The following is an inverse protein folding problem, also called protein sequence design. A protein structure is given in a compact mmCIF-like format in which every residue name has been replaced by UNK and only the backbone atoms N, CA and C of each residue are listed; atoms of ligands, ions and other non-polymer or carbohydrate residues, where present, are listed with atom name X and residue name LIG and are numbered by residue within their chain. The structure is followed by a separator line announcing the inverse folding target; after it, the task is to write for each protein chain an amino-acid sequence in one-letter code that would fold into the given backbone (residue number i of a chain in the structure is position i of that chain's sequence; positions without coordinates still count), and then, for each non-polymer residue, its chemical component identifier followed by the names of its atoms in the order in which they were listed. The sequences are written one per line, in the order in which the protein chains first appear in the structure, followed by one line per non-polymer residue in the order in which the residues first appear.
data_IF_682195908791
#
_entry.id   IF_682195908791
#
_cell.length_a   1.000
_cell.length_b   1.000
_cell.length_c   1.000
_cell.angle_alpha   90.00
_cell.angle_beta   90.00
_cell.angle_gamma   90.00
#
_symmetry.space_group_name_H-M   'P 1'
#
loop_
_entity.id
_entity.type
_entity.pdbx_description
1 polymer ?
#
# COMPACT_ATOMS: atom_id res chain seq x y z
N UNK A 1 -16.27 -0.97 17.22
CA UNK A 1 -16.26 -2.15 16.46
C UNK A 1 -15.41 -3.39 17.15
N UNK A 2 -15.42 -4.50 16.95
CA UNK A 2 -14.75 -5.42 17.45
C UNK A 2 -13.48 -5.53 17.05
N UNK A 3 -12.38 -5.74 18.41
CA UNK A 3 -11.16 -6.03 17.97
C UNK A 3 -10.84 -7.13 17.03
N UNK A 4 -9.54 -7.66 16.87
CA UNK A 4 -9.23 -9.44 15.80
C UNK A 4 -9.40 -10.45 17.26
N UNK A 5 -9.90 -11.27 16.34
CA UNK A 5 -9.57 -12.20 17.63
C UNK A 5 -9.48 -13.55 16.81
N UNK A 6 -9.26 -14.49 16.92
CA UNK A 6 -8.58 -15.80 16.61
C UNK A 6 -9.76 -16.58 15.86
N UNK A 7 -10.95 -16.50 15.88
CA UNK A 7 -12.06 -16.86 15.15
C UNK A 7 -12.08 -16.13 13.66
N UNK A 8 -11.77 -14.70 14.16
CA UNK A 8 -12.03 -13.23 12.90
C UNK A 8 -11.28 -13.39 11.73
N UNK A 9 -11.58 -14.60 10.79
CA UNK A 9 -10.70 -14.21 9.72
C UNK A 9 -11.38 -14.43 8.75
N UNK A 10 -11.26 -13.11 7.59
CA UNK A 10 -12.20 -13.39 6.44
C UNK A 10 -11.45 -13.41 5.00
N UNK A 11 -12.07 -14.56 4.77
CA UNK A 11 -11.31 -14.49 3.27
C UNK A 11 -12.07 -14.56 2.35
N UNK A 12 -11.30 -13.11 1.29
CA UNK A 12 -11.23 -12.57 -0.05
C UNK A 12 -11.78 -13.19 -1.11
N UNK A 13 -10.88 -14.81 -1.03
CA UNK A 13 -10.72 -15.66 -2.44
C UNK A 13 -9.96 -16.70 -2.01
N UNK A 14 -10.23 -17.82 -2.78
CA UNK A 14 -9.36 -18.95 -2.49
C UNK A 14 -9.59 -19.60 -3.45
N UNK A 15 -8.67 -20.28 -4.51
CA UNK A 15 -8.04 -20.81 -5.15
C UNK A 15 -7.03 -22.13 -4.59
N UNK A 16 -6.90 -22.90 -5.74
CA UNK A 16 -6.14 -24.22 -5.40
C UNK A 16 -4.37 -23.74 -5.02
N UNK A 17 -4.15 -22.77 -5.40
CA UNK A 17 -2.96 -21.91 -5.63
C UNK A 17 -2.68 -20.42 -4.03
N UNK A 18 -3.49 -20.49 -4.50
CA UNK A 18 -3.78 -18.86 -3.29
C UNK A 18 -4.75 -18.73 -2.13
N UNK A 19 -4.71 -17.95 -1.45
CA UNK A 19 -5.75 -17.59 -0.68
C UNK A 19 -5.34 -15.99 0.20
N UNK A 20 -6.57 -15.01 -0.61
CA UNK A 20 -6.35 -13.88 -0.03
C UNK A 20 -7.34 -13.98 1.03
N UNK A 21 -6.98 -12.71 2.10
CA UNK A 21 -7.96 -12.83 3.24
C UNK A 21 -7.71 -11.27 3.36
N UNK A 22 -8.55 -10.62 4.49
CA UNK A 22 -8.74 -9.38 4.88
C UNK A 22 -8.28 -9.18 6.52
N UNK A 23 -6.76 -9.28 6.16
CA UNK A 23 -5.96 -9.25 7.84
C UNK A 23 -7.22 -8.16 8.49
N UNK A 24 -7.15 -8.29 10.02
CA UNK A 24 -7.88 -7.36 10.82
C UNK A 24 -6.74 -6.55 10.89
N UNK A 25 -6.86 -4.83 11.78
CA UNK A 25 -6.06 -3.77 11.61
C UNK A 25 -5.85 -4.44 13.32
N UNK A 26 -4.39 -3.76 13.91
CA UNK A 26 -3.85 -4.53 14.84
C UNK A 26 -3.64 -5.46 15.27
N UNK A 27 -3.80 -6.80 13.78
CA UNK A 27 -3.05 -7.81 13.40
C UNK A 27 -1.62 -7.64 13.12
N UNK A 28 -0.28 -8.39 13.64
CA UNK A 28 1.05 -8.37 13.36
C UNK A 28 0.18 -9.72 12.22
N UNK A 29 1.22 -9.95 10.98
CA UNK A 29 1.12 -11.12 10.10
C UNK A 29 1.70 -12.58 10.50
N UNK A 30 2.81 -12.62 11.41
CA UNK A 30 3.56 -13.61 12.21
C UNK A 30 4.44 -12.95 13.04
N UNK A 31 4.50 -13.65 14.45
CA UNK A 31 5.56 -13.27 15.62
C UNK A 31 5.95 -14.72 16.06
N UNK A 32 7.48 -14.56 16.34
CA UNK A 32 7.87 -15.52 16.99
C UNK A 32 7.78 -15.42 18.57
N UNK A 33 7.43 -14.32 19.15
CA UNK A 33 7.46 -14.04 20.46
C UNK A 33 6.11 -14.82 21.11
N UNK A 34 6.54 -15.69 22.14
CA UNK A 34 5.38 -16.59 22.43
C UNK A 34 4.39 -16.06 23.71
N UNK A 35 4.59 -14.74 23.94
CA UNK A 35 3.83 -13.84 24.43
C UNK A 35 2.63 -13.28 23.47
N UNK A 36 2.82 -13.34 22.11
CA UNK A 36 1.95 -12.85 21.20
C UNK A 36 0.94 -13.78 20.79
N UNK A 37 -0.27 -13.34 21.45
CA UNK A 37 -1.20 -14.73 21.22
C UNK A 37 -2.25 -14.51 19.97
N UNK A 38 -2.06 -13.47 19.28
CA UNK A 38 -2.92 -13.26 18.08
C UNK A 38 -1.70 -12.83 17.23
N UNK A 39 -1.93 -13.30 15.52
CA UNK A 39 -1.71 -13.16 14.21
C UNK A 39 -1.90 -13.38 13.27
N UNK A 40 -2.16 -13.41 12.42
CA UNK A 40 -2.23 -13.71 11.11
C UNK A 40 -2.29 -15.08 10.97
N UNK A 41 -0.89 -14.95 10.92
CA UNK A 41 -0.31 -16.91 10.90
C UNK A 41 -1.28 -17.86 11.98
N UNK A 42 -1.23 -17.27 12.80
CA UNK A 42 -2.17 -18.18 14.47
C UNK A 42 -3.53 -18.15 13.68
N UNK A 43 -4.27 -17.28 13.36
CA UNK A 43 -5.82 -17.29 12.68
C UNK A 43 -6.16 -18.37 11.46
N UNK A 44 -4.84 -18.39 10.21
CA UNK A 44 -4.80 -19.17 9.30
C UNK A 44 -4.60 -21.03 9.90
N UNK A 45 -3.89 -21.45 10.95
CA UNK A 45 -3.10 -21.92 11.43
C UNK A 45 -4.66 -22.81 12.21
N UNK A 46 -5.10 -21.93 12.64
CA UNK A 46 -6.44 -22.37 13.56
C UNK A 46 -7.47 -22.51 12.34
N UNK A 47 -7.66 -21.85 11.34
CA UNK A 47 -9.17 -21.90 10.87
C UNK A 47 -8.93 -23.06 9.21
N UNK A 48 -7.47 -23.34 9.06
CA UNK A 48 -6.98 -24.07 7.86
C UNK A 48 -5.63 -25.04 8.43
N UNK A 49 -5.71 -25.82 9.62
CA UNK A 49 -4.77 -26.16 9.46
C UNK A 49 -3.84 -27.55 8.73
N UNK A 50 -4.57 -27.73 7.73
CA UNK A 50 -4.40 -28.71 6.47
C UNK A 50 -3.38 -27.53 5.66
N UNK A 51 -3.42 -26.31 5.44
CA UNK A 51 -3.00 -25.37 3.99
C UNK A 51 -1.44 -25.45 4.97
N UNK A 52 -1.21 -25.15 6.34
CA UNK A 52 -0.07 -25.25 6.96
C UNK A 52 0.84 -26.16 6.08
N UNK A 53 2.16 -25.35 5.44
CA UNK A 53 3.24 -26.29 5.16
C UNK A 53 4.14 -26.15 6.15
N UNK A 54 4.98 -27.22 6.66
CA UNK A 54 5.71 -27.73 7.59
C UNK A 54 6.88 -27.44 7.01
N UNK A 55 7.57 -27.23 5.48
CA UNK A 55 8.59 -26.99 5.43
C UNK A 55 9.13 -25.34 5.28
N UNK A 56 7.93 -24.35 5.72
CA UNK A 56 8.34 -23.30 5.95
C UNK A 56 8.34 -22.62 7.60
N UNK A 57 9.19 -21.69 7.45
CA UNK A 57 9.66 -21.53 9.11
C UNK A 57 8.55 -20.79 9.82
N UNK A 58 7.36 -20.07 9.36
CA UNK A 58 6.05 -19.92 9.87
C UNK A 58 4.74 -20.55 9.50
N UNK A 59 5.21 -21.47 8.73
CA UNK A 59 3.82 -22.43 8.13
C UNK A 59 3.02 -21.79 7.03
N UNK A 60 3.15 -21.06 6.56
CA UNK A 60 2.57 -20.17 5.33
C UNK A 60 3.20 -19.19 4.42
N UNK A 61 3.11 -19.24 3.21
CA UNK A 61 4.21 -18.57 2.07
C UNK A 61 3.31 -17.29 1.84
N UNK A 62 3.60 -16.63 2.59
CA UNK A 62 3.11 -14.48 2.63
C UNK A 62 3.74 -14.41 1.36
N UNK A 63 2.42 -13.56 0.72
CA UNK A 63 2.98 -13.12 -0.82
C UNK A 63 3.96 -11.53 -0.74
N UNK A 64 3.23 -10.61 0.72
CA UNK A 64 3.76 -9.67 0.84
C UNK A 64 3.30 -8.95 1.92
N UNK A 65 3.93 -8.01 2.70
CA UNK A 65 3.24 -7.29 3.93
C UNK A 65 2.07 -6.63 3.86
N UNK A 66 2.10 -5.88 4.88
CA UNK A 66 0.94 -5.38 5.56
C UNK A 66 1.57 -4.78 7.23
N UNK A 67 1.37 -3.45 7.10
CA UNK A 67 1.72 -2.90 8.57
C UNK A 67 0.92 -3.94 9.51
N UNK A 68 1.78 -3.95 10.98
CA UNK A 68 0.69 -4.09 11.83
C UNK A 68 -1.09 -3.37 11.63
N UNK A 69 -1.20 -2.15 12.27
CA UNK A 69 -2.17 -1.69 12.31
C UNK A 69 -2.84 -1.19 10.91
N UNK A 70 -2.41 -1.63 9.81
CA UNK A 70 -3.28 -1.64 8.47
C UNK A 70 -3.80 -2.62 8.68
N UNK A 71 -5.42 -2.40 8.08
CA UNK A 71 -5.77 -3.87 7.42
C UNK A 71 -6.12 -3.75 5.91
N UNK A 72 -6.74 -5.24 5.41
CA UNK A 72 -7.41 -5.25 4.08
C UNK A 72 -6.62 -6.52 4.08
N UNK A 73 -6.82 -6.62 2.07
CA UNK A 73 -6.23 -7.62 1.07
C UNK A 73 -4.74 -8.28 1.31
N UNK A 74 -4.64 -9.35 2.12
CA UNK A 74 -2.90 -9.94 2.17
C UNK A 74 -3.39 -11.36 1.61
N UNK A 75 -1.95 -11.32 0.36
CA UNK A 75 -2.49 -12.58 -0.40
C UNK A 75 -1.08 -13.98 0.22
N UNK A 76 -1.97 -15.16 0.62
CA UNK A 76 -1.05 -16.13 0.94
C UNK A 76 -0.77 -16.94 -0.33
N UNK A 77 0.32 -17.22 -0.52
CA UNK A 77 0.30 -19.02 -1.69
C UNK A 77 0.35 -19.93 -1.12
N UNK A 78 -0.38 -20.87 -1.75
CA UNK A 78 -0.85 -22.66 -1.00
C UNK A 78 0.65 -23.43 -1.01
N UNK A 79 1.22 -22.99 -2.06
CA UNK A 79 2.23 -23.88 -2.69
C UNK A 79 3.85 -22.79 -2.77
N UNK A 80 4.89 -23.68 -2.75
CA UNK A 80 6.16 -23.19 -3.36
C UNK A 80 6.29 -22.35 -5.06
N UNK A 81 5.68 -22.84 -5.78
CA UNK A 81 5.41 -22.62 -7.58
C UNK A 81 4.48 -21.14 -7.30
N UNK A 82 3.36 -21.57 -6.35
CA UNK A 82 2.32 -20.61 -6.15
C UNK A 82 3.46 -18.98 -5.90
N UNK A 83 4.09 -19.74 -5.07
CA UNK A 83 4.88 -18.28 -3.67
C UNK A 83 6.25 -17.74 -4.64
N UNK A 84 6.74 -18.79 -5.78
CA UNK A 84 7.55 -18.25 -6.48
C UNK A 84 7.23 -17.37 -7.59
N UNK A 85 5.79 -17.47 -8.38
CA UNK A 85 5.22 -16.85 -9.51
C UNK A 85 4.65 -15.27 -8.90
N UNK A 86 4.36 -15.36 -7.41
CA UNK A 86 3.96 -14.32 -7.15
C UNK A 86 4.79 -13.10 -6.68
N UNK A 87 6.05 -13.37 -6.34
CA UNK A 87 7.11 -13.17 -6.23
C UNK A 87 7.75 -12.59 -7.17
N UNK A 88 7.86 -13.01 -8.27
CA UNK A 88 8.25 -12.59 -10.03
C UNK A 88 7.13 -11.46 -10.16
N UNK A 89 5.91 -10.89 -9.89
CA UNK A 89 4.89 -10.65 -10.14
C UNK A 89 5.01 -8.89 -8.89
N UNK A 90 5.61 -9.34 -7.97
CA UNK A 90 5.89 -8.07 -6.71
C UNK A 90 7.47 -7.46 -7.78
N UNK A 91 8.32 -8.48 -7.43
CA UNK A 91 9.96 -7.92 -7.88
C UNK A 91 9.46 -7.01 -9.29
N UNK A 92 9.33 -8.30 -10.15
CA UNK A 92 8.73 -7.10 -11.24
C UNK A 92 7.63 -5.91 -11.38
N UNK A 93 7.27 -5.70 -10.66
CA UNK A 93 6.02 -4.39 -10.04
C UNK A 93 4.82 -4.61 -10.95
N UNK A 94 4.26 -5.56 -11.41
CA UNK A 94 3.47 -6.04 -11.89
C UNK A 94 2.14 -6.05 -11.48
N UNK A 95 2.36 -6.01 -10.12
CA UNK A 95 1.24 -5.86 -8.57
C UNK A 95 0.03 -4.73 -8.58
N UNK A 96 -0.77 -4.33 -8.76
CA UNK A 96 -1.44 -3.44 -8.76
C UNK A 96 -1.91 -3.35 -7.34
N UNK A 97 -2.18 -2.54 -6.77
CA UNK A 97 -2.80 -2.46 -4.86
C UNK A 97 -3.17 -0.50 -4.92
N UNK A 98 -4.45 -0.79 -4.70
CA UNK A 98 -4.94 0.13 -4.03
C UNK A 98 -5.27 0.14 -2.46
N UNK A 99 -4.97 1.35 -1.41
CA UNK A 99 -5.87 1.28 -0.49
C UNK A 99 -6.89 2.77 -0.27
N UNK A 100 -7.79 2.35 0.23
CA UNK A 100 -8.23 3.95 1.57
C UNK A 100 -7.90 4.11 2.64
N UNK A 101 -8.23 5.62 2.60
CA UNK A 101 -7.81 5.78 3.84
C UNK A 101 -8.74 7.22 4.15
N UNK A 102 -8.37 7.28 5.77
CA UNK A 102 -9.11 8.63 5.84
C UNK A 102 -7.56 10.11 6.67
N UNK A 103 -7.56 10.83 6.11
CA UNK A 103 -6.64 11.66 6.10
C UNK A 103 -7.01 13.01 6.94
N UNK A 104 -6.01 13.87 7.73
CA UNK A 104 -6.71 14.80 8.44
C UNK A 104 -6.61 16.03 7.31
N UNK A 105 -7.86 16.86 7.08
CA UNK A 105 -7.92 18.09 6.55
C UNK A 105 -8.80 17.82 5.69
N UNK A 106 -9.65 18.69 4.97
CA UNK A 106 -9.78 18.40 3.75
C UNK A 106 -8.58 19.08 2.33
N UNK A 107 -8.64 17.92 1.72
CA UNK A 107 -7.35 17.46 0.62
C UNK A 107 -8.64 18.78 -0.63
N UNK A 108 -7.73 19.77 -1.05
CA UNK A 108 -7.94 20.49 -1.92
C UNK A 108 -8.33 19.81 -3.48
N UNK A 109 -6.66 19.81 -3.58
CA UNK A 109 -6.95 18.91 -4.96
C UNK A 109 -7.37 17.41 -5.35
N UNK A 110 -8.15 17.15 -6.17
CA UNK A 110 -8.52 15.48 -6.40
C UNK A 110 -7.92 14.57 -6.70
N UNK A 111 -6.85 15.06 -7.05
CA UNK A 111 -6.00 13.99 -7.60
C UNK A 111 -4.43 14.77 -7.12
N UNK A 112 -3.87 14.07 -6.55
CA UNK A 112 -1.96 14.48 -6.55
C UNK A 112 -1.40 13.20 -7.12
N UNK A 113 -0.05 13.60 -7.21
CA UNK A 113 0.64 12.69 -7.73
C UNK A 113 1.83 12.76 -6.50
N UNK A 114 2.61 12.08 -5.41
CA UNK A 114 3.37 12.07 -4.61
C UNK A 114 4.55 11.63 -4.58
N UNK A 115 6.07 12.18 -4.86
CA UNK A 115 7.39 11.70 -5.10
C UNK A 115 8.40 12.02 -4.41
N UNK A 116 7.95 12.34 -3.35
CA UNK A 116 9.19 12.30 -1.97
C UNK A 116 9.57 10.98 -2.07
N UNK A 117 11.13 10.80 -2.34
CA UNK A 117 12.08 9.87 -2.12
C UNK A 117 11.91 9.16 -0.29
N UNK A 118 11.58 8.54 0.27
CA UNK A 118 11.76 7.58 1.24
C UNK A 118 13.07 6.80 1.55
N UNK A 119 13.69 7.05 2.67
CA UNK A 119 14.89 6.72 3.58
C UNK A 119 14.47 6.28 4.73
N UNK A 120 15.59 5.78 5.52
CA UNK A 120 15.70 5.34 7.17
C UNK A 120 15.82 6.74 7.88
N UNK A 121 14.82 6.60 8.78
CA UNK A 121 15.61 7.91 9.66
C UNK A 121 16.84 7.10 11.00
N UNK A 122 17.85 8.27 10.72
CA UNK A 122 19.11 7.96 11.37
C UNK A 122 19.44 8.69 12.67
N UNK A 123 18.13 9.39 12.32
CA UNK A 123 18.44 10.59 13.95
C UNK A 123 17.94 9.51 15.14
N UNK A 124 19.16 9.58 15.77
CA UNK A 124 18.82 8.96 17.69
C UNK A 124 18.00 9.74 18.05
N UNK A 125 16.64 8.42 18.91
CA UNK A 125 15.73 9.74 19.85
C UNK A 125 14.42 9.52 19.03
N UNK A 126 14.24 9.51 18.12
CA UNK A 126 12.90 9.93 17.07
C UNK A 126 12.17 8.39 17.04
N UNK A 127 11.19 8.28 17.10
CA UNK A 127 9.80 7.33 17.33
C UNK A 127 9.59 6.71 15.80
N UNK A 128 10.20 7.29 14.83
CA UNK A 128 9.52 6.92 13.56
C UNK A 128 10.62 6.46 12.57
N UNK A 129 10.33 5.17 12.32
CA UNK A 129 11.31 4.45 11.17
C UNK A 129 11.89 5.05 10.10
N UNK A 130 10.85 5.70 9.42
CA UNK A 130 11.18 6.43 7.74
C UNK A 130 10.80 7.92 7.64
N UNK A 131 11.73 8.40 7.03
CA UNK A 131 11.88 9.82 6.32
C UNK A 131 11.39 10.40 5.03
N UNK A 132 11.46 11.66 5.03
CA UNK A 132 11.79 11.71 3.34
C UNK A 132 12.87 12.53 3.85
N UNK A 133 13.32 12.64 2.04
CA UNK A 133 14.62 13.28 1.72
C UNK A 133 14.07 15.26 2.11
N UNK A 134 14.73 15.82 2.35
CA UNK A 134 14.92 17.44 2.89
C UNK A 134 14.07 17.66 3.66
N UNK A 135 14.12 16.52 5.00
CA UNK A 135 12.45 17.31 5.98
C UNK A 135 13.69 17.68 7.52
N UNK A 136 13.84 18.53 7.51
CA UNK A 136 14.53 19.17 8.89
C UNK A 136 13.16 18.60 9.86
N UNK A 137 13.18 18.02 11.13
CA UNK A 137 12.39 17.22 12.10
C UNK A 137 11.31 18.48 11.73
N UNK A 138 9.86 17.92 11.51
CA UNK A 138 8.78 18.89 12.70
C UNK A 138 8.61 19.31 13.70
N UNK A 139 9.85 20.13 14.79
CA UNK A 139 9.17 20.75 15.54
C UNK A 139 8.00 21.74 15.09
N UNK A 140 6.84 21.34 15.36
CA UNK A 140 5.69 21.35 14.89
C UNK A 140 5.33 22.90 14.41
N UNK A 141 5.15 22.55 13.19
CA UNK A 141 4.12 23.51 12.06
C UNK A 141 2.87 23.26 13.04
N UNK A 142 2.34 24.07 14.19
CA UNK A 142 1.42 24.07 14.48
C UNK A 142 0.62 24.93 13.33
N UNK A 143 -0.83 24.19 13.22
CA UNK A 143 -1.95 24.90 12.29
C UNK A 143 -2.67 26.37 12.93
N UNK A 144 -1.33 27.42 12.43
CA UNK A 144 -1.87 28.90 13.00
C UNK A 144 -2.92 29.33 11.62
N UNK A 145 -3.91 28.83 11.89
CA UNK A 145 -5.21 29.58 10.97
C UNK A 145 -5.04 31.27 11.49
N UNK A 146 -4.00 31.56 10.29
CA UNK A 146 -4.04 33.29 10.36
C UNK A 146 -3.94 33.25 8.60
N UNK A 147 -4.74 34.34 8.06
CA UNK A 147 -4.68 34.76 6.63
C UNK A 147 -3.28 35.52 6.36
N UNK A 148 -2.21 35.17 5.12
CA UNK A 148 -1.26 36.22 4.40
C UNK A 148 -1.82 35.70 2.90
N UNK A 149 -2.33 36.48 2.52
CA UNK A 149 -2.47 36.48 1.09
C UNK A 149 -0.88 36.77 0.54
N UNK A 150 -0.54 35.80 -0.65
CA UNK A 150 0.34 36.44 -1.61
C UNK A 150 -0.41 35.98 -2.68
N UNK A 151 0.23 36.27 -4.30
CA UNK A 151 -0.21 37.20 -4.77
C UNK A 151 -1.50 36.39 -5.69
N UNK A 152 -2.24 37.13 -6.01
CA UNK A 152 -3.30 36.58 -7.08
C UNK A 152 -3.11 36.52 -8.56
N UNK A 153 -2.74 35.48 -9.23
CA UNK A 153 -2.37 35.40 -10.79
C UNK A 153 -3.83 35.62 -11.33
N UNK A 154 -4.10 36.62 -11.94
CA UNK A 154 -5.52 36.94 -13.02
C UNK A 154 -6.33 35.41 -13.44
N UNK A 155 -7.30 35.46 -12.99
CA UNK A 155 -8.10 34.53 -13.99
C UNK A 155 -8.12 35.10 -15.38
N UNK A 156 -8.43 33.95 -15.97
CA UNK A 156 -8.96 33.81 -17.48
C UNK A 156 -10.46 33.05 -17.14
N UNK A 157 -11.29 33.75 -17.78
CA UNK A 157 -12.85 33.26 -17.52
C UNK A 157 -12.91 32.11 -18.48
N UNK A 158 -13.57 31.42 -18.56
CA UNK A 158 -14.71 30.46 -19.43
C UNK A 158 -14.43 29.69 -19.04
N UNK A 159 -16.21 29.20 -18.52
CA UNK A 159 -16.76 27.88 -17.96
C UNK A 159 -16.97 26.76 -18.42
N UNK A 160 -16.59 25.90 -17.99
CA UNK A 160 -17.65 24.54 -17.85
C UNK A 160 -17.36 23.33 -17.08
N UNK A 161 -18.00 22.27 -16.85
CA UNK A 161 -17.39 20.67 -15.88
C UNK A 161 -17.38 20.10 -17.10
N UNK A 162 -15.87 19.83 -17.69
CA UNK A 162 -15.00 18.86 -18.33
C UNK A 162 -15.16 17.66 -17.56
N UNK A 163 -16.01 16.69 -18.88
CA UNK A 163 -16.21 15.35 -18.46
C UNK A 163 -14.19 14.82 -18.90
N UNK A 164 -13.81 14.68 -17.70
CA UNK A 164 -12.27 13.91 -18.00
C UNK A 164 -12.63 12.75 -18.01
N UNK A 165 -12.93 12.34 -19.72
CA UNK A 165 -12.26 10.96 -20.19
C UNK A 165 -10.51 10.64 -20.25
N UNK A 166 -10.31 10.20 -19.03
CA UNK A 166 -8.24 9.91 -18.75
C UNK A 166 -8.11 9.48 -17.75
N UNK A 167 -8.51 8.13 -17.35
CA UNK A 167 -7.97 7.82 -16.26
C UNK A 167 -6.78 6.42 -16.69
N UNK A 168 -5.29 7.12 -17.31
CA UNK A 168 -4.23 6.53 -16.85
C UNK A 168 -3.29 6.07 -15.66
N UNK A 169 -3.09 5.47 -15.00
CA UNK A 169 -2.46 4.78 -13.85
C UNK A 169 -1.25 4.53 -15.11
N UNK A 170 -1.03 5.52 -15.83
CA UNK A 170 0.93 4.94 -16.05
C UNK A 170 2.01 5.63 -15.55
N UNK A 171 2.84 4.65 -15.16
CA UNK A 171 4.21 5.79 -14.50
C UNK A 171 4.53 7.00 -16.26
N UNK A 172 4.89 7.93 -15.09
CA UNK A 172 5.56 8.68 -16.22
C UNK A 172 7.00 8.23 -16.99
N UNK A 173 7.21 8.69 -18.55
CA UNK A 173 8.30 8.00 -19.50
C UNK A 173 9.14 8.41 -18.99
N UNK A 174 9.31 9.41 -18.30
CA UNK A 174 11.18 9.77 -17.59
C UNK A 174 10.89 10.40 -16.26
N UNK A 175 11.40 9.97 -15.23
CA UNK A 175 11.91 10.46 -14.10
C UNK A 175 11.85 12.29 -14.40
N UNK A 176 11.13 13.05 -13.31
CA UNK A 176 11.03 14.47 -13.55
C UNK A 176 12.74 15.03 -13.79
N UNK A 177 12.93 16.02 -14.40
CA UNK A 177 14.67 15.98 -14.33
C UNK A 177 14.70 16.81 -13.34
N UNK A 178 14.26 17.21 -12.47
CA UNK A 178 14.49 17.77 -11.05
C UNK A 178 14.83 17.03 -10.13
N UNK A 179 15.22 16.05 -10.51
CA UNK A 179 15.47 14.76 -8.72
C UNK A 179 17.14 14.65 -8.92
N UNK A 180 17.09 15.09 -9.91
CA UNK A 180 19.19 14.99 -9.87
C UNK A 180 20.05 16.27 -9.34
N UNK A 181 19.02 17.28 -9.08
CA UNK A 181 19.95 18.53 -8.57
C UNK A 181 19.36 18.79 -7.07
N UNK A 182 19.41 18.14 -6.03
CA UNK A 182 19.53 18.98 -4.80
C UNK A 182 20.10 17.79 -3.78
N UNK A 183 21.10 17.45 -4.24
CA UNK A 183 22.49 16.82 -3.41
C UNK A 183 23.03 18.14 -2.84
N UNK A 184 22.63 18.40 -1.90
CA UNK A 184 22.61 18.98 -0.79
C UNK A 184 22.05 19.21 0.46
N UNK A 185 22.11 18.71 1.34
CA UNK A 185 21.84 19.41 2.74
C UNK A 185 20.47 19.16 3.47
N UNK A 186 20.14 17.76 3.81
CA UNK A 186 19.33 16.95 4.50
C UNK A 186 19.71 16.21 5.52
N UNK A 187 20.21 16.58 6.99
CA UNK A 187 20.56 15.58 8.07
C UNK A 187 19.65 14.46 8.75
N UNK A 188 19.68 13.79 8.23
CA UNK A 188 19.22 12.16 9.06
C UNK A 188 18.64 11.40 8.44
N UNK A 189 18.06 11.45 7.30
CA UNK A 189 17.60 10.94 6.23
C UNK A 189 19.05 9.91 5.16
N UNK A 190 19.01 8.28 5.69
CA UNK A 190 19.60 7.79 4.90
C UNK A 190 18.94 6.69 4.25
N UNK A 191 20.22 6.45 2.98
CA UNK A 191 19.79 5.80 1.59
C UNK A 191 18.22 5.87 0.99
N UNK A 192 17.62 6.95 0.97
CA UNK A 192 16.37 7.36 0.20
C UNK A 192 16.24 6.68 -1.03
N UNK A 193 15.40 5.59 -0.62
CA UNK A 193 14.64 5.15 -1.80
C UNK A 193 13.49 5.78 -3.23
N UNK A 194 13.56 5.75 -4.29
CA UNK A 194 12.84 6.76 -5.75
C UNK A 194 11.31 5.60 -5.16
N UNK A 195 10.40 6.77 -4.53
CA UNK A 195 8.44 6.26 -4.09
C UNK A 195 7.74 6.96 -5.05
N UNK A 196 6.47 6.54 -5.40
CA UNK A 196 5.62 7.21 -5.73
C UNK A 196 4.50 6.35 -5.24
N UNK A 197 3.54 7.50 -5.06
CA UNK A 197 1.82 7.40 -4.71
C UNK A 197 1.46 8.34 -5.48
N UNK A 198 -0.15 7.91 -5.81
CA UNK A 198 -1.03 8.76 -6.39
C UNK A 198 -2.31 8.45 -5.51
N UNK A 199 -2.80 9.86 -5.04
CA UNK A 199 -3.52 9.80 -4.27
C UNK A 199 -4.73 10.47 -4.96
N UNK A 200 -6.03 9.99 -4.90
CA UNK A 200 -7.57 10.92 -5.51
C UNK A 200 -8.33 10.96 -4.06
N UNK A 201 -9.33 12.04 -4.06
CA UNK A 201 -10.01 12.65 -3.05
C UNK A 201 -11.21 11.65 -3.61
N UNK A 202 -11.76 11.33 -2.72
CA UNK A 202 -13.08 10.48 -3.06
C UNK A 202 -14.28 11.29 -2.14
N UNK A 203 -14.16 11.84 -1.01
CA UNK A 203 -14.93 12.45 -0.13
C UNK A 203 -14.23 13.22 0.87
N UNK A 204 -14.97 14.87 1.04
CA UNK A 204 -14.70 15.25 2.39
C UNK A 204 -15.97 14.72 3.61
N UNK A 205 -14.97 14.97 4.58
CA UNK A 205 -16.09 14.83 5.67
C UNK A 205 -15.41 15.11 7.06
N UNK A 206 -16.13 15.00 8.65
CA UNK A 206 -15.86 14.83 9.64
C UNK A 206 -16.10 13.26 10.25
N UNK A 207 -14.73 13.65 10.70
CA UNK A 207 -14.21 12.39 11.66
C UNK A 207 -14.06 12.97 12.95
N UNK A 208 -15.03 12.48 13.93
CA UNK A 208 -15.38 13.01 15.35
C UNK A 208 -15.69 14.31 15.42
N UNK A 209 -15.76 14.99 14.84
CA UNK A 209 -15.81 16.48 14.61
C UNK A 209 -14.88 17.16 14.01
N UNK A 210 -13.55 16.60 13.56
CA UNK A 210 -12.59 17.46 13.31
C UNK A 210 -12.94 16.86 11.12
N UNK A 211 -11.87 17.74 10.57
CA UNK A 211 -12.04 17.65 8.77
C UNK A 211 -11.41 16.50 8.91
N UNK A 212 -11.81 15.74 7.54
CA UNK A 212 -11.02 14.86 7.06
C UNK A 212 -11.04 14.47 5.92
N UNK A 213 -10.02 13.69 4.86
CA UNK A 213 -10.77 13.40 3.57
C UNK A 213 -10.96 12.12 3.49
N UNK A 214 -11.76 11.42 2.82
CA UNK A 214 -11.22 9.94 2.22
C UNK A 214 -10.81 9.60 1.08
N UNK A 215 -9.90 9.12 1.18
CA UNK A 215 -8.94 9.42 -0.19
C UNK A 215 -8.64 7.74 -0.54
N UNK A 216 -8.49 7.52 -1.77
CA UNK A 216 -8.07 6.25 -2.85
C UNK A 216 -6.35 6.81 -2.90
N UNK A 217 -5.65 5.65 -2.17
CA UNK A 217 -4.01 5.92 -2.48
C UNK A 217 -3.80 4.65 -3.46
N UNK A 218 -2.58 5.08 -4.71
CA UNK A 218 -1.86 3.49 -5.61
C UNK A 218 -0.66 3.64 -4.91
N UNK A 219 -0.08 3.44 -4.64
CA UNK A 219 1.45 3.18 -4.51
C UNK A 219 2.09 2.43 -6.09
N UNK A 220 2.92 3.59 -6.26
CA UNK A 220 3.26 2.84 -7.65
C UNK A 220 5.04 1.96 -7.39
N UNK A 221 5.16 2.00 -5.93
CA UNK A 221 6.17 1.24 -5.24
C UNK A 221 6.16 1.06 -4.03
N UNK A 222 6.66 0.21 -3.71
CA UNK A 222 6.89 -0.54 -1.98
C UNK A 222 7.89 -0.10 -1.26
N UNK A 223 7.94 0.77 -0.72
CA UNK A 223 8.49 1.35 0.30
C UNK A 223 7.98 1.12 1.77
N UNK A 224 8.33 0.45 2.63
CA UNK A 224 8.06 0.69 4.46
C UNK A 224 7.22 1.91 4.48
N UNK A 225 6.19 2.07 5.40
CA UNK A 225 5.35 2.56 5.65
C UNK A 225 5.34 3.81 4.66
N UNK A 226 5.25 3.66 3.43
CA UNK A 226 5.19 4.64 2.31
C UNK A 226 3.93 5.96 2.54
N UNK A 227 2.89 5.14 2.15
CA UNK A 227 1.56 5.88 2.33
C UNK A 227 1.53 6.65 3.67
N UNK A 228 1.50 6.39 4.78
CA UNK A 228 1.82 6.79 5.83
C UNK A 228 2.78 7.97 5.70
N UNK A 229 3.36 7.84 5.89
CA UNK A 229 4.96 8.95 5.43
C UNK A 229 4.39 10.07 4.29
N UNK A 230 4.03 9.44 3.11
CA UNK A 230 3.76 10.40 2.13
C UNK A 230 2.41 11.12 2.43
N UNK A 231 1.66 10.40 2.67
CA UNK A 231 0.38 11.39 3.39
C UNK A 231 0.73 12.53 4.57
N UNK A 232 1.46 12.09 5.54
CA UNK A 232 1.93 13.23 6.47
C UNK A 232 3.33 14.58 6.11
N UNK A 233 3.91 13.99 4.69
CA UNK A 233 4.64 14.59 3.89
C UNK A 233 3.85 15.74 3.35
N UNK A 234 2.58 15.53 2.77
CA UNK A 234 1.64 16.49 2.30
C UNK A 234 0.70 16.98 3.10
N UNK A 235 1.15 17.05 4.49
CA UNK A 235 0.29 17.56 5.75
C UNK A 235 -1.05 17.19 5.90
N UNK A 236 -0.69 15.92 5.41
CA UNK A 236 -2.63 15.29 5.85
C UNK A 236 -2.34 14.14 6.23
N UNK A 237 -1.65 13.71 7.56
CA UNK A 237 -1.50 12.48 8.26
C UNK A 237 -2.41 11.66 7.97
N UNK A 238 -2.18 10.22 7.88
CA UNK A 238 -3.92 9.23 8.48
C UNK A 238 -4.22 9.33 9.60
N UNK A 239 -5.79 9.49 9.48
CA UNK A 239 -6.30 9.58 11.20
C UNK A 239 -6.13 7.90 11.81
N UNK A 240 -5.38 8.01 13.22
CA UNK A 240 -5.20 7.17 13.92
C UNK A 240 -4.21 6.41 13.62
N UNK A 241 -2.95 7.16 12.98
CA UNK A 241 -1.62 6.88 12.96
C UNK A 241 -0.56 7.44 13.83
N UNK A 242 -0.75 6.63 15.09
CA UNK A 242 0.73 7.02 16.01
C UNK A 242 1.85 7.31 15.99
N UNK A 243 2.20 7.02 14.94
CA UNK A 243 3.58 7.09 14.40
C UNK A 243 3.39 8.30 13.63
N UNK A 244 3.40 8.60 12.37
CA UNK A 244 3.46 9.66 11.24
C UNK A 244 2.29 11.01 11.32
N UNK A 245 1.45 10.56 12.57
CA UNK A 245 0.57 11.84 13.27
C UNK A 245 1.18 13.20 14.17
N UNK A 246 0.35 14.43 13.99
CA UNK A 246 1.05 15.39 14.42
C UNK A 246 0.30 15.16 15.96
N UNK A 247 1.32 15.92 17.00
CA UNK A 247 1.13 15.53 18.54
C UNK A 247 -0.16 16.22 18.81
N UNK A 248 -0.93 17.55 18.07
CA UNK A 248 -2.13 18.34 17.89
C UNK A 248 -3.59 17.78 17.49
N UNK A 249 -2.93 16.15 16.87
CA UNK A 249 -4.05 15.72 16.59
C UNK A 249 -5.09 14.37 17.08
N UNK A 250 -4.59 14.52 18.61
CA UNK A 250 -5.14 13.33 19.28
C UNK A 250 -5.09 11.98 18.44
N UNK A 251 -4.20 11.21 17.79
CA UNK A 251 -4.27 10.39 17.14
C UNK A 251 -4.39 8.83 17.87
N UNK A 252 -4.41 9.09 19.46
CA UNK A 252 -4.50 7.66 20.55
C UNK A 252 -6.32 8.04 20.38
N UNK A 253 -6.53 8.44 19.77
CA UNK A 253 -8.95 8.83 20.39
C UNK A 253 -9.06 8.38 19.11
N UNK A 254 -8.35 7.87 17.70
CA UNK A 254 -9.34 6.75 17.14
C UNK A 254 -9.29 5.68 17.39
N UNK A 255 -10.09 4.80 17.49
CA UNK A 255 -9.89 3.32 17.37
C UNK A 255 -8.81 2.63 16.72
N UNK A 256 -8.73 2.95 16.01
CA UNK A 256 -7.63 2.13 14.77
C UNK A 256 -6.99 3.52 13.88
N UNK A 257 -5.97 3.15 13.17
CA UNK A 257 -5.18 3.69 12.21
C UNK A 257 -6.15 3.58 10.92
N UNK A 258 -6.86 4.44 10.11
CA UNK A 258 -7.75 4.78 8.76
C UNK A 258 -6.81 4.60 7.68
N UNK A 259 -6.13 3.23 7.57
CA UNK A 259 -5.82 2.78 6.24
C UNK A 259 -5.61 1.29 6.10
N UNK A 260 -6.67 0.88 4.93
CA UNK A 260 -6.98 0.19 4.21
C UNK A 260 -6.70 -0.79 3.21
N UNK A 261 -5.94 -1.97 3.10
CA UNK A 261 -5.30 -2.35 2.05
C UNK A 261 -7.04 -2.45 0.81
N UNK A 262 -7.24 -2.15 0.34
CA UNK A 262 -8.37 -2.58 -0.56
C UNK A 262 -8.79 -2.88 -1.51
N UNK A 263 -7.84 -3.03 -2.80
CA UNK A 263 -7.81 -3.76 -3.92
C UNK A 263 -6.34 -4.43 -4.31
N UNK A 264 -6.51 -5.62 -4.74
CA UNK A 264 -5.18 -6.20 -5.04
C UNK A 264 -5.22 -7.08 -6.12
N UNK A 265 -4.17 -7.00 -7.29
CA UNK A 265 -4.35 -7.31 -8.68
C UNK A 265 -2.89 -8.14 -8.63
N UNK A 266 -2.79 -9.66 -8.76
CA UNK A 266 -1.66 -10.20 -8.34
C UNK A 266 -1.58 -11.02 -10.44
N UNK A 267 -1.10 -10.75 -11.69
CA UNK A 267 -1.23 -11.38 -12.62
C UNK A 267 -0.40 -12.39 -12.46
N UNK A 268 -0.22 -13.62 -11.85
CA UNK A 268 0.50 -14.42 -12.47
C UNK A 268 0.17 -14.92 -13.67
N UNK A 269 1.50 -16.18 -13.89
CA UNK A 269 1.53 -16.77 -15.31
C UNK A 269 0.43 -18.46 -15.28
N UNK A 270 -0.14 -18.30 -13.86
CA UNK A 270 -0.94 -19.42 -13.93
C UNK A 270 -2.18 -19.10 -13.43
N UNK A 271 -2.73 -17.70 -12.75
CA UNK A 271 -3.85 -17.27 -12.50
C UNK A 271 -3.51 -15.75 -12.18
N UNK A 272 -4.62 -14.75 -12.53
CA UNK A 272 -4.93 -13.79 -12.14
C UNK A 272 -5.61 -13.43 -10.22
N UNK A 273 -4.76 -13.29 -9.39
CA UNK A 273 -5.42 -13.32 -8.14
C UNK A 273 -5.98 -12.06 -8.27
N UNK A 274 -7.42 -11.69 -7.86
CA UNK A 274 -7.75 -10.26 -7.38
C UNK A 274 -8.75 -10.36 -6.60
N UNK A 275 -8.83 -9.53 -5.63
CA UNK A 275 -9.45 -9.22 -4.67
C UNK A 275 -9.56 -7.64 -4.48
N UNK A 276 -10.99 -7.61 -4.19
CA UNK A 276 -11.74 -6.26 -3.58
C UNK A 276 -12.36 -5.79 -2.68
N UNK A 277 -11.64 -5.96 -1.50
CA UNK A 277 -12.73 -5.76 0.40
C UNK A 277 -13.46 -4.84 -0.23
N UNK A 278 -14.62 -4.58 0.78
CA UNK A 278 -15.73 -4.25 1.52
C UNK A 278 -14.71 -2.79 2.25
N UNK A 279 -15.68 -1.82 1.59
CA UNK A 279 -15.03 -0.16 2.16
C UNK A 279 -15.50 -0.17 3.71
N UNK A 280 -14.31 -0.32 4.78
CA UNK A 280 -14.44 0.03 6.06
C UNK A 280 -15.08 1.32 6.49
N UNK A 281 -14.51 2.59 6.13
CA UNK A 281 -14.49 3.90 5.92
C UNK A 281 -16.22 3.92 5.80
N UNK A 282 -17.41 3.64 5.84
CA UNK A 282 -18.27 3.82 5.91
C UNK A 282 -19.23 4.72 7.16
N UNK A 283 -20.21 5.08 6.68
CA UNK A 283 -21.07 5.81 8.26
C UNK A 283 -21.82 4.59 9.43
N UNK A 284 -22.17 3.33 8.31
CA UNK A 284 -22.95 2.20 8.52
C UNK A 284 -21.87 1.36 9.33
N UNK A 285 -20.65 1.08 9.76
CA UNK A 285 -20.01 0.99 10.21
C UNK A 285 -19.14 2.01 11.55
N UNK A 286 -18.77 2.95 11.24
CA UNK A 286 -18.10 3.88 12.05
C UNK A 286 -18.76 5.30 12.07
N UNK A 287 -20.13 5.34 12.88
CA UNK A 287 -20.76 6.27 12.98
C UNK A 287 -19.74 7.94 13.38
N UNK A 288 -18.23 7.61 13.90
CA UNK A 288 -17.33 9.28 13.59
C UNK A 288 -16.98 9.40 12.55
N UNK A 289 -17.19 9.06 11.19
CA UNK A 289 -17.40 9.45 9.96
C UNK A 289 -18.21 9.78 9.49
N UNK A 290 -18.53 11.18 8.94
CA UNK A 290 -19.64 11.78 8.90
C UNK A 290 -18.82 12.37 7.32
N UNK A 291 -19.13 11.66 6.19
CA UNK A 291 -19.54 12.69 5.16
C UNK A 291 -20.25 13.35 4.80
N UNK A 292 -19.76 14.52 3.91
CA UNK A 292 -20.60 15.70 3.44
C UNK A 292 -20.34 16.22 2.13
N UNK A 293 -19.61 15.62 1.53
CA UNK A 293 -19.43 16.36 -0.01
C UNK A 293 -18.54 15.18 -0.35
N UNK A 294 -19.48 14.74 -1.70
CA UNK A 294 -18.47 13.58 -2.61
C UNK A 294 -18.02 14.18 -4.00
N UNK A 295 -16.80 14.00 -4.07
CA UNK A 295 -15.84 14.74 -4.91
C UNK A 295 -15.32 13.37 -6.19
N UNK A 296 -15.59 11.92 -5.83
CA UNK A 296 -15.03 11.09 -6.84
C UNK A 296 -15.92 9.92 -6.17
N UNK A 297 -16.68 9.15 -6.77
CA UNK A 297 -17.36 7.69 -7.20
C UNK A 297 -16.31 7.07 -6.78
N UNK A 298 -16.33 5.95 -5.63
CA UNK A 298 -15.59 5.06 -5.81
C UNK A 298 -15.45 3.69 -6.72
N UNK A 299 -17.26 3.61 -6.65
CA UNK A 299 -16.58 2.29 -7.66
C UNK A 299 -16.85 2.76 -9.43
N UNK A 300 -16.39 3.68 -9.75
CA UNK A 300 -16.32 4.27 -10.99
C UNK A 300 -14.21 4.13 -10.99
N UNK A 301 -13.63 4.22 -9.80
CA UNK A 301 -12.56 4.03 -9.83
C UNK A 301 -11.55 2.52 -9.70
N UNK A 302 -13.18 1.86 -9.01
CA UNK A 302 -12.45 0.51 -9.01
C UNK A 302 -12.49 0.12 -10.62
N UNK A 303 -13.50 0.45 -11.39
CA UNK A 303 -13.89 -0.21 -12.66
C UNK A 303 -12.77 0.33 -13.21
N UNK A 304 -12.34 1.61 -13.38
CA UNK A 304 -10.73 1.73 -13.72
C UNK A 304 -9.42 1.23 -13.39
N UNK A 305 -9.65 0.58 -12.32
CA UNK A 305 -8.60 0.20 -11.54
C UNK A 305 -8.69 -1.65 -12.06
N UNK A 306 -9.53 -2.15 -12.35
CA UNK A 306 -9.77 -3.15 -13.12
C UNK A 306 -9.78 -3.28 -14.54
N UNK A 307 -10.03 -2.55 -14.89
CA UNK A 307 -9.59 -2.21 -16.55
C UNK A 307 -8.48 -1.79 -16.67
N UNK A 308 -7.39 -0.65 -16.34
CA UNK A 308 -6.26 -0.78 -16.09
C UNK A 308 -5.10 -1.83 -16.43
N UNK A 309 -4.32 -1.93 -17.36
CA UNK A 309 -3.78 -3.09 -17.68
C UNK A 309 -2.26 -3.00 -16.76
N UNK A 310 -2.06 -4.54 -16.37
CA UNK A 310 -1.05 -4.93 -15.61
C UNK A 310 0.17 -3.90 -16.16
N UNK A 311 1.15 -3.29 -14.82
CA UNK A 311 2.20 -2.67 -15.15
C UNK A 311 3.31 -3.45 -16.18
N UNK A 312 3.35 -2.88 -17.54
CA UNK A 312 4.36 -3.03 -18.49
C UNK A 312 5.71 -3.28 -18.26
N UNK A 313 6.61 -4.02 -18.60
CA UNK A 313 8.15 -4.47 -18.48
C UNK A 313 8.97 -3.18 -19.75
N UNK A 314 8.33 -2.64 -20.24
CA UNK A 314 8.64 -1.40 -20.98
C UNK A 314 9.22 0.10 -20.61
N UNK A 315 10.19 0.76 -20.84
CA UNK A 315 11.41 0.86 -21.54
C UNK A 315 12.84 1.10 -20.66
N UNK A 316 13.88 0.64 -20.89
CA UNK A 316 15.15 0.62 -20.62
C UNK A 316 15.75 -0.30 -19.96
N UNK A 317 16.09 -1.98 -20.37
CA UNK A 317 17.08 -2.62 -20.85
C UNK A 317 17.15 -3.58 -21.60
N UNK A 318 18.38 -3.85 -21.86
CA UNK A 318 19.09 -4.84 -23.21
C UNK A 318 18.05 -6.08 -23.34
N UNK A 319 17.44 -6.09 -24.59
CA UNK A 319 16.27 -6.81 -25.23
C UNK A 319 16.10 -8.23 -25.15
N UNK A 320 14.81 -8.49 -24.60
CA UNK A 320 14.64 -9.96 -24.76
C UNK A 320 15.19 -10.76 -25.63
N UNK A 321 15.56 -12.01 -25.52
CA UNK A 321 16.29 -12.78 -26.48
C UNK A 321 14.74 -13.67 -27.35
N UNK A 322 14.89 -13.29 -28.08
CA UNK A 322 14.10 -14.04 -29.32
C UNK A 322 12.94 -14.95 -29.34
N UNK A 323 11.56 -13.65 -29.30
CA UNK A 323 10.16 -14.93 -29.39
C UNK A 323 10.10 -15.77 -29.74
N UNK A 324 9.72 -16.72 -29.12
CA UNK A 324 9.47 -18.22 -29.84
C UNK A 324 7.72 -18.26 -30.53
N UNK A 325 7.76 -18.33 -31.49
CA UNK A 325 6.19 -18.37 -32.16
C UNK A 325 5.28 -19.33 -31.50
N UNK A 326 4.03 -18.84 -31.27
CA UNK A 326 3.26 -19.56 -30.60
C UNK A 326 2.23 -20.72 -31.94
N UNK A 327 2.23 -21.99 -31.64
CA UNK A 327 1.73 -23.02 -32.39
C UNK A 327 0.76 -23.14 -31.41
N UNK A 328 -0.74 -24.16 -32.02
CA UNK A 328 -2.03 -24.04 -31.15
C UNK A 328 -2.26 -25.34 -31.31
N UNK A 329 -2.43 -26.41 -29.68
CA UNK A 329 -3.07 -27.28 -29.37
C UNK A 329 -2.88 -27.52 -27.74
N UNK A 330 -4.22 -28.55 -27.48
CA UNK A 330 -4.48 -28.71 -26.28
C UNK A 330 -3.43 -29.74 -25.70
N UNK A 331 -3.08 -29.31 -24.15
CA UNK A 331 -1.72 -29.95 -23.66
C UNK A 331 -0.73 -29.45 -23.00
N UNK A 332 -0.64 -28.58 -22.42
CA UNK A 332 0.47 -27.75 -21.89
C UNK A 332 1.45 -29.02 -20.85
N UNK A 333 2.43 -29.56 -21.22
CA UNK A 333 2.91 -30.13 -19.85
C UNK A 333 3.24 -28.91 -18.93
N UNK A 334 3.63 -29.91 -17.03
CA UNK A 334 3.86 -29.18 -16.41
C UNK A 334 5.10 -27.95 -16.95
N UNK A 335 5.22 -26.81 -16.18
CA UNK A 335 6.18 -25.61 -16.21
C UNK A 335 7.56 -26.57 -16.05
N UNK A 336 8.40 -26.65 -16.41
CA UNK A 336 9.96 -27.04 -16.25
C UNK A 336 10.31 -26.28 -14.87
N UNK A 337 11.23 -27.82 -14.42
CA UNK A 337 11.79 -27.80 -12.91
C UNK A 337 12.62 -26.11 -12.56
N UNK A 338 12.18 -25.56 -11.16
CA UNK A 338 12.79 -24.45 -10.73
C UNK A 338 14.44 -24.63 -10.83
N UNK A 339 15.10 -23.98 -11.87
CA UNK A 339 16.31 -24.08 -11.62
C UNK A 339 17.22 -23.27 -10.16
N UNK A 340 18.15 -24.25 -9.98
CA UNK A 340 18.81 -24.10 -8.64
C UNK A 340 19.04 -22.38 -8.22
N UNK A 341 19.56 -21.16 -9.50
CA UNK A 341 19.37 -19.84 -8.76
C UNK A 341 18.28 -19.15 -9.02
N UNK A 342 17.11 -19.60 -9.60
CA UNK A 342 15.69 -19.17 -8.73
C UNK A 342 15.53 -19.45 -7.62
N UNK A 343 15.47 -20.99 -7.05
CA UNK A 343 15.47 -21.46 -5.71
C UNK A 343 16.30 -20.87 -4.91
N UNK A 344 17.65 -20.15 -5.05
CA UNK A 344 18.59 -19.43 -4.38
C UNK A 344 17.72 -17.90 -3.90
N UNK A 345 17.75 -17.32 -5.53
CA UNK A 345 17.07 -16.05 -5.17
C UNK A 345 15.56 -15.92 -4.49
N UNK A 346 14.84 -17.15 -4.29
CA UNK A 346 13.57 -16.88 -3.54
C UNK A 346 13.78 -17.09 -1.94
N UNK A 347 15.26 -18.23 -1.26
CA UNK A 347 15.46 -18.52 -0.47
C UNK A 347 16.44 -17.46 0.65
N UNK A 348 16.71 -16.87 -0.61
CA UNK A 348 17.57 -15.46 0.20
C UNK A 348 16.59 -14.12 0.35
N UNK A 349 15.37 -14.38 -0.54
CA UNK A 349 14.36 -13.26 -0.20
C UNK A 349 13.77 -13.24 0.83
N UNK A 350 13.56 -14.98 0.99
CA UNK A 350 12.94 -14.82 2.18
C UNK A 350 13.63 -14.92 3.77
N UNK A 351 14.88 -15.33 3.55
CA UNK A 351 16.08 -14.70 4.62
C UNK A 351 15.97 -13.44 4.58
N UNK A 352 15.95 -12.20 3.54
CA UNK A 352 15.96 -10.93 3.84
C UNK A 352 14.63 -10.33 4.24
N UNK A 353 13.41 -10.87 4.17
CA UNK A 353 11.82 -10.45 4.65
C UNK A 353 11.82 -10.81 6.09
N UNK A 354 12.77 -12.23 6.54
CA UNK A 354 12.20 -12.03 7.90
C UNK A 354 13.33 -11.65 9.10
N UNK A 355 12.54 -10.88 9.80
CA UNK A 355 13.36 -9.97 10.79
C UNK A 355 14.34 -11.15 11.24
N UNK A 356 15.66 -10.60 11.28
CA UNK A 356 16.55 -10.42 12.38
C UNK A 356 15.73 -10.02 13.41
N UNK A 357 15.60 -10.75 14.99
CA UNK A 357 15.26 -10.45 15.93
C UNK A 357 15.65 -8.98 16.64
N UNK A 358 14.85 -7.84 16.77
CA UNK A 358 15.07 -6.87 17.54
C UNK A 358 15.34 -7.74 19.07
N UNK A 359 16.87 -7.72 19.23
CA UNK A 359 17.34 -7.84 20.40
C UNK A 359 17.00 -6.36 21.84
#
# INVERSE_FOLDING_TARGET
MEPGSMENLCVLYRSRDFLVVNKHWDVRIDSKAWRETLTLQKQLRHRFPELADPDTYYGFRFCHQLDFSTSGALCVALNKAAAGSAYRCFKDRRVTKAYLALVRGHVQQSRMTISYAIGKNSTEGRTHTMCIEGTQGTEGRAWRGQGHSHPVGTLDELGQPGHVTGLQWTRPQSWPSHLSELASLSSGCENPKPSLTELVVLEHGLYAGDPVSKVLLQPLTGRTHQLRVHCSARGHPIVGDLTYGQALDQEDQPFRMMLHAFYLRIPTSAECVEACTPDPFVPALDACWSPHTLLQPLDELVQVLRAAPDPDLSEGGPGPCSPCTPLPGPGRPPPPPETEVQRASCLQWLSEWTLEPDN
#
